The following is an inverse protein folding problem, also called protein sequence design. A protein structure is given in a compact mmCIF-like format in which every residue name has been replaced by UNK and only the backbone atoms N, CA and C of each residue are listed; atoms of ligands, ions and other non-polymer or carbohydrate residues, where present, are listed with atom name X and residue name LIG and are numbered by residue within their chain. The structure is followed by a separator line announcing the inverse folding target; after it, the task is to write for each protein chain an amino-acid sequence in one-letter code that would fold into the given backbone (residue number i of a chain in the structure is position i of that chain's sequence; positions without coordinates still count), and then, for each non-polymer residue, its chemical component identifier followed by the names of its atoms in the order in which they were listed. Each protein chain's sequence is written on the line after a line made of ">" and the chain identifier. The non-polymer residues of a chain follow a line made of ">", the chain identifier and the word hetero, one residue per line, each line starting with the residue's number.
data_IF_234323812278
#
_entry.id   IF_234323812278
#
_cell.length_a   1.000
_cell.length_b   1.000
_cell.length_c   1.000
_cell.angle_alpha   90.00
_cell.angle_beta   90.00
_cell.angle_gamma   90.00
#
_symmetry.space_group_name_H-M   'P 1'
#
loop_
_entity.id
_entity.type
_entity.pdbx_description
1 polymer ?
#
# COMPACT_ATOMS: atom_id res chain seq x y z
N UNK A 1 -15.05 5.22 -14.84
CA UNK A 1 -13.76 4.41 -14.25
C UNK A 1 -14.41 3.40 -13.12
N UNK A 2 -14.23 2.25 -13.85
CA UNK A 2 -14.69 0.93 -13.30
C UNK A 2 -14.37 0.54 -11.86
N UNK A 3 -15.06 0.23 -11.30
CA UNK A 3 -14.62 -0.17 -9.87
C UNK A 3 -13.50 -0.68 -9.15
N UNK A 4 -12.87 -1.96 -10.21
CA UNK A 4 -11.50 -2.22 -10.24
C UNK A 4 -10.46 -1.56 -10.43
N UNK A 5 -10.46 -0.75 -11.08
CA UNK A 5 -9.69 0.87 -11.60
C UNK A 5 -9.60 1.22 -10.25
N UNK A 6 -11.07 1.97 -9.15
CA UNK A 6 -10.93 3.12 -8.46
C UNK A 6 -10.53 1.90 -7.12
N UNK A 7 -10.08 0.72 -7.22
CA UNK A 7 -9.57 -0.31 -5.98
C UNK A 7 -8.15 -0.32 -6.13
N UNK A 8 -7.92 -0.56 -7.20
CA UNK A 8 -6.17 -0.35 -7.62
C UNK A 8 -5.69 0.97 -7.31
N UNK A 9 -6.18 1.45 -7.56
CA UNK A 9 -5.89 2.87 -7.18
C UNK A 9 -6.34 3.27 -5.85
N UNK A 10 -7.42 2.84 -4.79
CA UNK A 10 -7.36 3.18 -3.89
C UNK A 10 -6.21 2.65 -2.75
N UNK A 11 -5.71 1.01 -3.65
CA UNK A 11 -4.91 0.33 -2.53
C UNK A 11 -3.32 1.13 -3.16
N UNK A 12 -3.24 1.35 -4.00
CA UNK A 12 -2.01 2.03 -4.18
C UNK A 12 -1.59 3.12 -3.84
N UNK A 13 -2.87 4.06 -3.86
CA UNK A 13 -2.82 5.52 -2.80
C UNK A 13 -2.80 5.03 -1.49
N UNK A 14 -3.64 4.02 -1.09
CA UNK A 14 -3.21 3.49 0.42
C UNK A 14 -1.55 3.44 0.59
N UNK A 15 -1.31 2.81 -0.39
CA UNK A 15 0.13 2.60 -0.48
C UNK A 15 1.43 3.92 -0.42
N UNK A 16 0.77 4.45 -1.26
CA UNK A 16 1.55 5.77 -1.85
C UNK A 16 1.62 7.18 -0.52
N UNK A 17 0.42 6.65 0.18
CA UNK A 17 0.26 7.31 1.52
C UNK A 17 0.61 6.97 2.38
N UNK A 18 0.21 5.48 2.86
CA UNK A 18 0.56 5.17 4.22
C UNK A 18 -0.57 5.83 5.33
N UNK A 19 -1.78 6.36 5.33
CA UNK A 19 -2.56 6.59 5.63
C UNK A 19 -3.25 7.37 5.12
N UNK A 20 -4.56 7.56 5.10
CA UNK A 20 -5.21 8.90 4.70
C UNK A 20 -5.51 8.71 2.66
N UNK A 21 -6.44 8.43 2.09
CA UNK A 21 -8.11 9.64 2.16
C UNK A 21 -9.43 8.74 1.15
N UNK A 22 -10.48 8.33 2.01
CA UNK A 22 -12.05 8.80 0.81
C UNK A 22 -12.93 10.09 1.23
N UNK A 23 -12.06 11.16 1.43
CA UNK A 23 -12.91 12.89 1.96
C UNK A 23 -11.56 13.62 1.46
N UNK A 24 -12.11 15.20 1.30
CA UNK A 24 -11.63 15.75 1.63
C UNK A 24 -10.83 16.43 2.31
N UNK A 25 -11.30 15.97 3.91
CA UNK A 25 -10.77 15.69 5.31
C UNK A 25 -9.65 15.37 5.24
N UNK A 26 -9.08 13.97 4.61
CA UNK A 26 -8.61 13.28 4.61
C UNK A 26 -7.11 13.48 4.31
N UNK A 27 -7.27 13.96 2.93
CA UNK A 27 -6.54 14.54 2.14
C UNK A 27 -5.35 15.45 2.53
N UNK A 28 -6.14 16.63 3.21
CA UNK A 28 -5.64 17.79 3.80
C UNK A 28 -4.59 17.15 5.48
N UNK A 29 -5.39 16.33 5.99
CA UNK A 29 -4.69 15.74 7.36
C UNK A 29 -3.71 14.98 6.77
N UNK A 30 -3.05 14.24 5.37
CA UNK A 30 -2.07 14.29 4.79
C UNK A 30 -1.30 14.93 4.79
N UNK A 31 -1.18 16.20 4.08
CA UNK A 31 -1.16 17.04 3.24
C UNK A 31 -0.71 18.00 4.86
N UNK A 32 -0.91 18.13 5.81
CA UNK A 32 -1.04 18.24 7.22
C UNK A 32 0.38 17.82 7.98
N UNK A 33 0.28 16.27 7.59
CA UNK A 33 1.64 15.25 8.26
C UNK A 33 2.90 15.49 7.30
N UNK A 34 3.09 15.73 6.42
CA UNK A 34 4.04 15.91 5.84
C UNK A 34 4.62 17.07 5.65
N UNK A 35 3.69 18.71 5.37
CA UNK A 35 3.90 19.50 6.02
C UNK A 35 4.82 19.56 6.92
N UNK A 36 4.19 18.87 8.06
CA UNK A 36 5.09 19.49 9.34
C UNK A 36 5.97 18.67 9.19
N UNK A 37 6.38 17.42 8.25
CA UNK A 37 7.74 16.81 8.48
C UNK A 37 8.33 17.35 7.61
N UNK A 38 8.20 17.78 6.31
CA UNK A 38 9.37 18.97 5.86
C UNK A 38 8.87 19.89 6.11
N UNK A 39 8.84 20.78 7.42
CA UNK A 39 8.60 22.10 7.49
C UNK A 39 9.88 22.32 8.47
N UNK A 40 9.82 20.60 9.71
CA UNK A 40 11.26 20.56 10.56
C UNK A 40 12.35 20.38 9.34
N UNK A 41 12.32 20.38 8.37
CA UNK A 41 14.16 20.33 7.40
C UNK A 41 14.07 22.06 7.17
N UNK A 42 13.36 22.91 7.12
CA UNK A 42 13.54 24.49 7.04
C UNK A 42 12.82 24.84 5.65
N UNK A 43 13.18 23.81 4.63
CA UNK A 43 12.39 23.98 3.41
C UNK A 43 10.93 23.59 2.76
N UNK A 44 10.58 24.57 2.48
CA UNK A 44 9.16 24.41 2.42
C UNK A 44 8.96 23.94 0.43
N UNK A 45 10.28 24.25 -0.23
CA UNK A 45 9.98 23.63 -1.24
C UNK A 45 10.41 21.78 -1.46
N UNK A 46 10.40 21.59 -0.61
CA UNK A 46 10.54 19.86 -0.36
C UNK A 46 8.81 19.74 -0.44
N UNK A 47 8.55 20.39 0.55
CA UNK A 47 6.95 19.75 0.87
C UNK A 47 6.51 20.34 -0.58
N UNK A 48 6.13 21.05 -1.10
CA UNK A 48 5.52 21.75 -2.56
C UNK A 48 5.68 20.89 -3.77
N UNK A 49 7.13 20.07 -3.60
CA UNK A 49 8.01 19.58 -4.58
C UNK A 49 7.01 18.11 -4.23
N UNK A 50 6.93 17.59 -3.16
CA UNK A 50 6.61 15.98 -2.77
C UNK A 50 5.10 16.32 -3.25
N UNK A 51 4.18 16.95 -2.65
CA UNK A 51 2.72 17.30 -3.06
C UNK A 51 2.42 17.46 -4.55
N UNK A 52 3.07 17.98 -5.26
CA UNK A 52 3.29 18.01 -6.92
C UNK A 52 3.04 16.46 -6.63
N UNK A 53 4.42 15.76 -7.35
CA UNK A 53 4.90 15.02 -7.84
C UNK A 53 3.82 13.34 -7.36
N UNK A 54 3.69 13.62 -5.96
CA UNK A 54 2.24 13.09 -5.59
C UNK A 54 1.07 12.89 -6.42
N UNK A 55 0.57 14.36 -6.56
CA UNK A 55 -0.10 15.01 -7.32
C UNK A 55 -0.25 14.17 -9.03
N UNK A 56 0.84 14.54 -9.68
CA UNK A 56 0.99 13.69 -11.07
C UNK A 56 0.98 12.34 -11.00
N UNK A 57 1.56 11.54 -9.76
CA UNK A 57 1.44 10.39 -10.25
C UNK A 57 0.16 9.85 -10.18
N UNK A 58 -0.89 10.68 -9.07
CA UNK A 58 -2.12 10.24 -8.90
C UNK A 58 -2.37 10.49 -10.62
N UNK A 59 -2.66 11.48 -10.98
CA UNK A 59 -3.72 11.64 -12.29
C UNK A 59 -2.87 10.84 -13.22
N UNK A 60 -1.37 10.43 -13.50
CA UNK A 60 -0.94 9.35 -14.21
C UNK A 60 -1.49 8.10 -14.12
N UNK A 61 -1.39 7.62 -13.05
CA UNK A 61 -1.68 6.04 -12.60
C UNK A 61 -3.23 6.14 -12.86
N UNK A 62 -4.17 6.94 -12.42
CA UNK A 62 -5.70 7.27 -12.73
C UNK A 62 -5.61 7.01 -13.99
N UNK A 63 -5.23 7.56 -14.95
CA UNK A 63 -4.76 7.55 -16.79
C UNK A 63 -4.55 6.02 -17.22
N UNK A 64 -3.27 5.80 -15.97
CA UNK A 64 -2.79 4.54 -16.65
C UNK A 64 -3.60 3.24 -16.34
N UNK A 65 -4.23 2.88 -15.49
CA UNK A 65 -4.94 2.23 -14.91
C UNK A 65 -6.37 1.65 -15.50
N UNK A 66 -7.27 2.89 -16.01
CA UNK A 66 -8.05 2.94 -17.20
C UNK A 66 -7.79 2.44 -18.32
N UNK A 67 -6.71 1.44 -18.54
CA UNK A 67 -6.40 1.01 -20.13
C UNK A 67 -6.83 -0.51 -19.52
N UNK A 68 -6.87 -0.99 -18.23
CA UNK A 68 -7.23 -2.16 -17.74
C UNK A 68 -8.76 -2.50 -18.08
N UNK A 69 -9.59 -3.62 -18.01
CA UNK A 69 -8.48 -4.75 -18.85
C UNK A 69 -8.15 -4.14 -20.16
N UNK A 70 -8.86 -3.81 -20.98
CA UNK A 70 -8.54 -3.45 -22.64
C UNK A 70 -7.79 -3.51 -23.09
N UNK A 71 -6.35 -2.93 -23.10
CA UNK A 71 -5.58 -2.51 -23.20
C UNK A 71 -4.19 -2.80 -22.39
N UNK A 72 -4.60 -4.08 -21.37
CA UNK A 72 -3.50 -4.59 -20.69
C UNK A 72 -1.84 -4.40 -20.94
N UNK A 73 -1.20 -4.77 -22.57
CA UNK A 73 -0.38 -4.86 -23.08
C UNK A 73 0.55 -3.54 -22.96
N UNK A 74 -0.67 -2.53 -23.37
CA UNK A 74 0.11 -1.07 -23.76
C UNK A 74 0.06 -0.81 -22.14
N UNK A 75 -0.74 -0.84 -21.03
CA UNK A 75 -0.14 -0.73 -19.67
C UNK A 75 1.10 -1.53 -19.17
N UNK A 76 1.12 -2.54 -19.69
CA UNK A 76 2.44 -3.30 -19.08
C UNK A 76 3.63 -2.93 -19.14
N UNK A 77 3.36 -2.74 -20.81
CA UNK A 77 4.35 -2.29 -21.63
C UNK A 77 5.27 -0.91 -21.74
N UNK A 78 4.29 -0.15 -21.75
CA UNK A 78 4.58 1.73 -21.39
C UNK A 78 4.35 2.71 -20.17
N UNK A 79 3.23 1.97 -19.69
CA UNK A 79 3.12 2.70 -18.20
C UNK A 79 3.65 2.04 -17.15
N UNK A 80 3.47 0.77 -17.19
CA UNK A 80 4.09 0.51 -15.75
C UNK A 80 5.70 0.75 -15.40
N UNK A 81 6.91 0.97 -16.64
CA UNK A 81 7.66 1.35 -16.27
C UNK A 81 8.19 2.87 -15.86
N UNK A 82 7.34 3.83 -16.00
CA UNK A 82 7.00 5.16 -16.07
C UNK A 82 6.17 5.08 -14.51
N UNK A 83 5.57 4.25 -14.40
CA UNK A 83 4.97 4.39 -12.95
C UNK A 83 5.75 3.83 -11.79
N UNK A 84 6.73 2.82 -12.37
CA UNK A 84 8.23 2.57 -11.52
C UNK A 84 9.16 3.96 -11.60
N UNK A 85 9.05 4.52 -12.59
CA UNK A 85 10.24 5.94 -11.89
C UNK A 85 9.75 6.81 -11.74
N UNK A 86 8.27 7.16 -11.45
CA UNK A 86 7.35 8.49 -10.54
C UNK A 86 7.52 7.54 -9.06
N UNK A 87 6.99 6.40 -9.07
CA UNK A 87 7.56 5.64 -7.44
C UNK A 87 9.15 6.19 -7.00
N UNK A 88 9.99 6.22 -7.84
CA UNK A 88 10.95 6.12 -7.53
C UNK A 88 11.43 8.11 -7.01
N UNK A 89 11.13 8.95 -7.76
CA UNK A 89 10.86 10.01 -7.58
C UNK A 89 10.15 10.42 -6.22
N UNK A 90 8.71 9.70 -6.16
CA UNK A 90 8.29 10.06 -4.83
C UNK A 90 8.79 10.06 -3.60
N UNK A 91 9.30 8.54 -3.57
CA UNK A 91 10.54 7.68 -2.39
C UNK A 91 11.62 8.68 -2.23
N UNK A 92 11.97 9.53 -3.50
CA UNK A 92 13.53 10.45 -2.86
C UNK A 92 12.48 11.72 -2.60
N UNK A 93 11.77 12.30 -2.83
CA UNK A 93 11.33 13.61 -2.54
C UNK A 93 10.48 12.99 -1.08
N UNK A 94 9.67 11.97 -0.98
CA UNK A 94 9.48 11.36 1.01
C UNK A 94 10.68 11.62 1.44
N UNK A 95 12.26 11.01 1.66
CA UNK A 95 12.97 10.88 1.87
C UNK A 95 13.85 12.40 2.49
N UNK A 96 13.26 13.22 1.28
CA UNK A 96 13.70 14.65 1.57
C UNK A 96 12.89 15.29 3.09
N UNK A 97 12.27 14.52 3.02
CA UNK A 97 11.00 15.39 4.13
C UNK A 97 11.14 14.68 5.72
N UNK A 98 11.78 13.36 5.22
CA UNK A 98 12.02 12.45 6.47
C UNK A 98 13.27 12.55 7.44
N UNK A 99 13.32 12.55 8.29
CA UNK A 99 15.06 11.90 9.20
C UNK A 99 15.51 10.50 8.70
N UNK A 100 16.98 10.40 8.29
CA UNK A 100 17.71 9.31 7.83
C UNK A 100 17.05 8.30 8.69
N UNK A 101 16.57 7.92 9.85
CA UNK A 101 16.45 6.75 10.59
C UNK A 101 14.88 6.49 9.67
N UNK A 102 14.20 6.96 8.95
CA UNK A 102 12.69 7.09 8.64
C UNK A 102 12.76 6.76 6.86
N UNK A 103 13.76 7.08 6.23
CA UNK A 103 14.10 6.50 4.57
C UNK A 103 13.41 5.17 4.79
N UNK A 104 13.35 4.46 5.40
CA UNK A 104 12.69 2.88 5.28
C UNK A 104 11.50 3.10 3.98
N UNK A 105 10.49 4.09 4.76
CA UNK A 105 9.27 4.30 4.66
C UNK A 105 8.55 4.91 3.52
N UNK A 106 9.74 5.69 2.60
CA UNK A 106 10.00 6.23 1.49
C UNK A 106 10.12 4.35 0.11
N UNK A 107 11.19 3.75 1.02
CA UNK A 107 11.34 2.79 0.60
C UNK A 107 10.23 1.99 0.26
N UNK A 108 9.53 1.72 1.55
CA UNK A 108 8.73 0.96 1.77
C UNK A 108 7.47 0.73 0.67
N UNK A 109 7.07 1.95 0.52
CA UNK A 109 5.90 2.81 -0.45
C UNK A 109 6.24 2.57 -1.92
N UNK A 110 7.79 2.84 -2.17
CA UNK A 110 7.91 2.67 -3.83
C UNK A 110 7.70 1.12 -4.10
N UNK A 111 8.41 -0.30 -2.96
CA UNK A 111 8.46 -1.52 -3.16
C UNK A 111 7.23 -1.92 -3.52
N UNK A 112 5.96 -1.35 -2.55
CA UNK A 112 4.42 -1.75 -2.72
C UNK A 112 4.16 -1.29 -3.70
N UNK A 113 4.25 -0.18 -4.73
CA UNK A 113 3.53 0.13 -6.06
C UNK A 113 4.09 -0.70 -7.03
N UNK A 114 5.53 -0.19 -6.70
CA UNK A 114 6.38 -1.92 -7.86
C UNK A 114 5.46 -3.42 -7.64
N UNK A 115 5.36 -3.36 -6.28
CA UNK A 115 4.79 -4.92 -6.29
C UNK A 115 3.25 -4.78 -6.66
N UNK A 116 2.60 -3.79 -6.49
CA UNK A 116 1.43 -3.90 -6.68
C UNK A 116 0.94 -3.67 -8.81
N UNK A 117 1.87 -3.11 -9.26
CA UNK A 117 2.35 -3.01 -10.68
C UNK A 117 2.44 -4.15 -11.41
N UNK A 118 3.93 -4.98 -10.36
CA UNK A 118 3.99 -6.74 -10.69
C UNK A 118 2.99 -6.97 -10.42
N UNK A 119 2.10 -6.95 -10.02
CA UNK A 119 0.77 -8.16 -9.62
C UNK A 119 0.09 -7.73 -11.19
N UNK A 120 -0.40 -6.76 -11.21
CA UNK A 120 -1.11 -6.38 -12.06
C UNK A 120 -0.71 -6.87 -14.08
N UNK A 121 0.86 -6.79 -13.98
CA UNK A 121 1.36 -7.56 -15.26
C UNK A 121 1.80 -8.98 -15.28
N UNK A 122 1.99 -9.30 -14.30
CA UNK A 122 2.01 -10.89 -13.81
C UNK A 122 1.38 -12.02 -15.27
N UNK A 123 2.18 -12.95 -15.63
CA UNK A 123 1.75 -13.91 -16.30
C UNK A 123 1.08 -13.15 -17.69
N UNK A 124 1.54 -12.11 -18.16
CA UNK A 124 0.45 -11.33 -19.12
C UNK A 124 -0.70 -10.95 -18.34
N UNK A 125 -0.42 -10.12 -17.38
CA UNK A 125 -1.59 -10.11 -16.61
C UNK A 125 -2.70 -10.85 -16.51
N UNK A 126 -2.49 -12.02 -16.67
CA UNK A 126 -3.41 -13.15 -16.12
C UNK A 126 -4.42 -12.91 -14.94
N UNK A 127 -3.83 -12.52 -13.89
CA UNK A 127 -4.75 -12.13 -12.67
C UNK A 127 -5.33 -11.25 -13.11
N UNK A 128 -4.81 -10.24 -13.35
CA UNK A 128 -5.90 -8.67 -13.78
C UNK A 128 -6.87 -9.01 -15.02
N UNK A 129 -6.59 -10.04 -15.84
CA UNK A 129 -8.02 -10.62 -17.15
C UNK A 129 -8.94 -11.05 -15.77
N UNK A 130 -8.45 -12.04 -14.79
CA UNK A 130 -9.59 -12.71 -13.73
C UNK A 130 -9.98 -11.56 -13.24
N UNK A 131 -9.62 -11.07 -12.60
CA UNK A 131 -10.15 -9.82 -11.49
C UNK A 131 -11.11 -9.08 -12.05
N UNK A 132 -10.75 -8.74 -13.61
CA UNK A 132 -11.96 -7.51 -14.37
C UNK A 132 -12.81 -8.36 -15.09
N UNK A 133 -12.54 -10.08 -15.19
CA UNK A 133 -13.38 -10.60 -16.23
C UNK A 133 -14.45 -11.42 -15.50
N UNK A 134 -14.00 -12.05 -14.67
CA UNK A 134 -14.53 -14.04 -13.88
C UNK A 134 -15.19 -13.22 -12.59
N UNK A 135 -16.98 -12.51 -12.59
CA UNK A 135 -17.34 -11.75 -12.10
C UNK A 135 -17.01 -11.43 -10.64
N UNK A 136 -15.87 -10.71 -11.58
CA UNK A 136 -15.02 -9.35 -9.77
C UNK A 136 -16.11 -8.57 -10.13
N UNK A 137 -16.16 -7.50 -11.40
CA UNK A 137 -17.24 -6.66 -11.33
C UNK A 137 -18.28 -6.88 -10.46
N UNK A 138 -19.52 -7.63 -10.35
CA UNK A 138 -20.40 -8.06 -9.68
C UNK A 138 -20.20 -8.19 -8.14
N UNK A 139 -19.24 -9.14 -8.28
CA UNK A 139 -18.42 -9.22 -6.44
C UNK A 139 -18.07 -7.67 -6.14
N UNK A 140 -17.71 -6.77 -6.49
CA UNK A 140 -17.16 -5.62 -6.16
C UNK A 140 -18.20 -4.20 -6.95
N UNK A 141 -19.29 -4.73 -7.54
CA UNK A 141 -19.96 -4.10 -6.95
C UNK A 141 -21.43 -4.36 -6.14
N UNK A 142 -21.22 -5.50 -5.17
CA UNK A 142 -21.74 -5.74 -4.06
C UNK A 142 -21.42 -5.15 -2.53
N UNK A 143 -19.51 -5.45 -3.02
CA UNK A 143 -18.71 -4.59 -2.31
C UNK A 143 -19.23 -2.75 -1.76
N UNK A 144 -19.37 -2.38 -2.77
CA UNK A 144 -20.07 -0.44 -3.05
C UNK A 144 -21.22 -0.48 -2.54
N UNK A 145 -22.30 -1.61 -2.42
CA UNK A 145 -23.35 -1.33 -1.89
C UNK A 145 -23.50 -0.50 -0.28
N UNK A 146 -24.18 0.84 -0.33
CA UNK A 146 -24.22 2.00 1.11
C UNK A 146 -24.11 1.12 2.05
N UNK A 147 -25.15 0.32 1.64
CA UNK A 147 -25.53 -1.11 2.97
C UNK A 147 -24.53 -2.09 3.63
N UNK A 148 -23.13 -1.83 2.82
CA UNK A 148 -22.25 -2.50 3.05
C UNK A 148 -20.55 -1.73 3.08
N UNK A 149 -20.83 -1.24 4.23
CA UNK A 149 -20.08 0.25 5.06
C UNK A 149 -18.81 -0.48 5.34
N UNK A 150 -18.31 -1.91 5.46
CA UNK A 150 -17.25 -2.59 5.22
C UNK A 150 -16.14 -2.89 4.64
N UNK A 151 -16.06 -2.21 3.59
CA UNK A 151 -14.70 -2.05 2.88
C UNK A 151 -13.90 -1.11 3.57
N UNK A 152 -14.57 0.01 3.48
CA UNK A 152 -13.65 1.33 4.12
C UNK A 152 -13.25 1.12 5.65
N UNK A 153 -14.05 0.62 5.92
CA UNK A 153 -13.81 -0.36 7.82
C UNK A 153 -12.34 -0.94 7.69
N UNK A 154 -12.26 -1.66 6.45
CA UNK A 154 -10.79 -2.63 6.57
C UNK A 154 -9.80 -2.09 6.40
N UNK A 155 -9.95 -0.82 5.48
CA UNK A 155 -9.02 -0.06 5.47
C UNK A 155 -8.75 1.34 6.83
N UNK A 156 -9.74 1.56 7.70
CA UNK A 156 -9.71 2.35 8.48
C UNK A 156 -8.87 2.18 9.59
N UNK A 157 -8.56 0.72 9.44
CA UNK A 157 -7.52 0.29 10.94
C UNK A 157 -6.15 0.85 10.65
N UNK A 158 -5.56 0.53 9.45
CA UNK A 158 -4.27 0.64 8.78
C UNK A 158 -4.03 1.78 9.10
N UNK A 159 -5.29 2.63 8.88
CA UNK A 159 -4.89 4.38 8.97
C UNK A 159 -5.05 5.28 9.90
N UNK A 160 -4.91 4.80 11.34
CA UNK A 160 -4.71 5.62 12.91
C UNK A 160 -3.38 5.04 13.13
N UNK A 161 -2.35 6.04 13.62
CA UNK A 161 -1.14 4.87 13.69
C UNK A 161 -1.30 5.59 15.55
N UNK A 162 -1.69 5.04 16.10
CA UNK A 162 -1.63 5.00 17.58
C UNK A 162 -1.13 5.67 18.26
N UNK A 163 0.34 5.79 17.36
CA UNK A 163 1.71 6.38 18.24
C UNK A 163 1.82 7.66 16.85
N UNK A 164 2.48 8.84 17.48
CA UNK A 164 3.22 9.68 16.36
C UNK A 164 4.61 8.93 15.38
N UNK A 165 4.48 7.77 15.39
CA UNK A 165 5.50 7.19 14.24
C UNK A 165 4.76 6.26 14.00
N UNK A 166 4.99 5.92 12.36
CA UNK A 166 5.12 4.61 11.64
C UNK A 166 6.49 4.18 11.67
N UNK A 167 6.25 2.21 11.94
CA UNK A 167 7.16 1.88 12.18
C UNK A 167 6.81 0.52 10.75
N UNK A 168 7.95 0.49 10.51
CA UNK A 168 7.81 -1.11 9.39
C UNK A 168 6.80 -2.16 10.20
N UNK A 169 7.56 -2.62 11.37
CA UNK A 169 6.61 -3.58 11.89
C UNK A 169 5.05 -3.18 12.32
N UNK A 170 4.71 -2.13 12.81
CA UNK A 170 3.11 -1.37 12.74
C UNK A 170 2.53 -1.46 10.86
N UNK A 171 3.24 -0.86 10.03
CA UNK A 171 2.72 -1.01 8.90
C UNK A 171 2.31 -2.81 8.27
N UNK A 172 2.87 -3.14 8.51
CA UNK A 172 3.45 -4.99 8.20
C UNK A 172 1.92 -5.39 8.93
N UNK A 173 1.79 -5.18 10.26
CA UNK A 173 0.97 -5.98 11.00
C UNK A 173 -0.51 -5.17 10.38
N UNK A 174 -0.91 -3.92 10.21
CA UNK A 174 -1.66 -3.18 9.46
C UNK A 174 -2.21 -3.97 8.28
N UNK A 175 -1.23 -3.92 7.39
CA UNK A 175 -1.57 -4.59 5.80
C UNK A 175 -1.70 -6.06 6.76
N UNK A 176 -1.74 -6.85 7.62
CA UNK A 176 -1.72 -8.06 7.43
C UNK A 176 -3.53 -8.12 8.21
N UNK A 177 -3.81 -7.16 9.20
CA UNK A 177 -5.32 -6.93 9.38
C UNK A 177 -6.00 -6.18 8.34
N UNK A 178 -5.08 -6.02 7.55
CA UNK A 178 -6.31 -5.22 6.25
C UNK A 178 -6.84 -6.55 5.50
N UNK A 179 -5.73 -7.53 5.23
CA UNK A 179 -5.98 -8.70 4.31
C UNK A 179 -6.90 -9.59 5.01
N UNK A 180 -6.77 -9.54 6.64
CA UNK A 180 -7.74 -10.84 7.03
C UNK A 180 -9.33 -10.01 7.35
N UNK A 181 -9.58 -8.64 7.15
CA UNK A 181 -10.80 -7.96 6.71
C UNK A 181 -11.44 -8.07 5.48
N UNK A 182 -10.65 -8.11 4.53
CA UNK A 182 -10.85 -7.80 2.83
C UNK A 182 -11.63 -9.17 2.55
N UNK A 183 -10.57 -9.84 3.04
CA UNK A 183 -10.64 -11.43 3.00
C UNK A 183 -11.88 -11.92 3.50
N UNK A 184 -12.46 -11.76 4.31
CA UNK A 184 -13.72 -11.76 5.37
C UNK A 184 -14.63 -11.43 4.12
N UNK A 185 -14.61 -9.90 3.83
CA UNK A 185 -15.64 -8.89 2.85
C UNK A 185 -15.95 -9.55 1.52
N UNK A 186 -14.91 -10.19 1.19
CA UNK A 186 -14.74 -10.98 0.09
C UNK A 186 -15.85 -12.58 0.22
N UNK A 187 -15.43 -12.69 1.09
CA UNK A 187 -16.30 -14.08 1.58
C UNK A 187 -17.62 -14.27 1.82
N UNK A 188 -18.20 -13.16 2.56
CA UNK A 188 -19.42 -12.55 2.92
C UNK A 188 -19.87 -12.52 1.53
N UNK A 189 -19.56 -11.24 0.53
CA UNK A 189 -20.04 -10.28 -0.53
C UNK A 189 -20.02 -11.17 -1.69
N UNK A 190 -19.10 -12.09 -1.75
CA UNK A 190 -18.23 -12.55 -3.01
C UNK A 190 -18.50 -14.49 -2.42
N UNK A 191 -19.43 -14.74 -3.51
CA UNK A 191 -19.59 -16.21 -3.96
C UNK A 191 -19.32 -17.11 -4.87
N UNK A 192 -17.48 -16.33 -5.58
CA UNK A 192 -17.36 -16.51 -6.28
C UNK A 192 -15.54 -17.40 -5.93
N UNK A 193 -15.37 -18.22 -5.91
CA UNK A 193 -14.28 -18.74 -5.18
C UNK A 193 -12.64 -18.36 -5.65
N UNK A 194 -12.89 -18.12 -7.17
CA UNK A 194 -11.64 -16.47 -7.85
C UNK A 194 -11.39 -15.83 -7.19
N UNK A 195 -12.59 -15.04 -7.13
CA UNK A 195 -12.01 -13.83 -6.07
C UNK A 195 -11.30 -13.92 -5.19
N UNK A 196 -11.79 -14.80 -4.01
CA UNK A 196 -10.91 -14.84 -2.72
C UNK A 196 -9.73 -15.45 -2.97
N UNK A 197 -9.20 -16.19 -4.05
CA UNK A 197 -7.86 -16.41 -4.19
C UNK A 197 -7.27 -15.70 -5.06
N UNK A 198 -7.57 -14.37 -6.10
CA UNK A 198 -6.79 -13.09 -6.37
C UNK A 198 -7.01 -12.38 -5.60
N UNK A 199 -7.98 -12.42 -4.64
CA UNK A 199 -7.59 -11.22 -3.36
C UNK A 199 -6.85 -11.50 -2.52
N UNK A 200 -6.32 -13.02 -2.05
CA UNK A 200 -4.98 -13.64 -1.46
C UNK A 200 -4.08 -13.66 -1.96
N UNK A 201 -3.79 -13.42 -3.28
CA UNK A 201 -2.28 -13.16 -4.14
C UNK A 201 -2.32 -12.12 -4.03
N UNK A 202 -3.22 -11.00 -4.33
CA UNK A 202 -2.96 -9.84 -4.39
C UNK A 202 -2.22 -9.37 -2.85
N UNK A 203 -2.83 -9.54 -1.63
CA UNK A 203 -2.17 -9.33 -0.53
C UNK A 203 -0.63 -10.01 -0.37
N UNK A 204 -0.25 -10.91 -1.25
CA UNK A 204 0.81 -11.42 -0.83
C UNK A 204 1.89 -10.62 -1.93
N UNK A 205 1.25 -9.66 -2.79
CA UNK A 205 2.63 -8.88 -3.60
C UNK A 205 2.56 -7.37 -2.63
N UNK A 206 1.26 -7.29 -2.01
CA UNK A 206 1.39 -6.08 -0.99
C UNK A 206 2.53 -6.20 0.13
N UNK A 207 2.41 -7.41 0.35
CA UNK A 207 2.62 -8.12 1.43
C UNK A 207 4.16 -7.77 1.65
N UNK A 208 4.99 -8.02 0.42
CA UNK A 208 6.31 -8.41 0.12
C UNK A 208 7.21 -7.38 0.42
N UNK A 209 7.45 -5.73 0.50
CA UNK A 209 7.99 -5.36 1.64
C UNK A 209 8.19 -5.67 2.87
N UNK A 210 7.00 -6.29 3.23
CA UNK A 210 7.06 -7.03 4.96
C UNK A 210 7.97 -7.96 5.02
N UNK A 211 8.26 -8.78 3.83
CA UNK A 211 9.07 -10.27 4.15
C UNK A 211 10.51 -9.46 4.05
N UNK A 212 10.91 -8.75 3.61
CA UNK A 212 12.31 -8.58 3.53
C UNK A 212 12.69 -8.41 5.00
N UNK A 213 13.45 -9.72 5.66
CA UNK A 213 13.98 -9.57 7.29
C UNK A 213 15.12 -8.47 7.10
N UNK A 214 15.01 -7.37 7.23
CA UNK A 214 15.09 -6.30 8.35
C UNK A 214 14.72 -7.49 9.58
N UNK A 215 15.68 -8.42 10.33
CA UNK A 215 15.80 -8.39 11.31
C UNK A 215 15.41 -7.52 12.36
N UNK A 216 14.30 -7.28 12.87
CA UNK A 216 13.82 -6.53 13.78
C UNK A 216 13.95 -8.34 14.44
N UNK A 217 15.81 -8.30 15.31
CA UNK A 217 15.88 -9.20 16.65
C UNK A 217 14.80 -8.32 17.54
N UNK A 218 13.91 -8.32 17.44
CA UNK A 218 13.14 -7.69 18.65
C UNK A 218 14.12 -8.02 20.22
N UNK A 219 14.39 -6.70 20.78
CA UNK A 219 14.93 -7.49 21.94
C UNK A 219 15.03 -8.60 22.52
N UNK A 220 13.93 -9.02 22.62
CA UNK A 220 13.55 -10.29 23.20
C UNK A 220 14.08 -11.67 22.59
N UNK A 221 15.07 -11.81 21.78
CA UNK A 221 16.09 -12.49 20.57
C UNK A 221 17.60 -12.60 21.98
N UNK A 222 17.90 -11.78 21.97
CA UNK A 222 18.99 -10.75 22.68
C UNK A 222 18.36 -11.25 23.87
N UNK A 223 17.87 -10.49 24.28
CA UNK A 223 17.33 -11.38 25.57
C UNK A 223 17.17 -12.46 25.84
N UNK A 224 16.70 -13.39 24.83
CA UNK A 224 17.40 -14.85 25.30
C UNK A 224 18.81 -15.32 25.21
N UNK A 225 19.37 -14.71 24.24
CA UNK A 225 20.86 -14.87 24.64
C UNK A 225 21.58 -14.17 25.36
N UNK A 226 21.36 -13.60 25.81
CA UNK A 226 21.73 -12.78 27.80
C UNK A 226 21.71 -13.79 28.98
N UNK A 227 19.90 -14.19 28.58
CA UNK A 227 19.44 -15.39 30.00
C UNK A 227 20.27 -16.73 29.72
N UNK A 228 20.38 -17.28 28.86
CA UNK A 228 21.20 -18.07 28.01
C UNK A 228 23.12 -18.12 28.56
N UNK A 229 23.65 -17.20 28.18
CA UNK A 229 24.83 -17.01 28.61
C UNK A 229 24.87 -16.39 30.21
N UNK A 230 24.17 -16.00 30.99
CA UNK A 230 24.21 -15.68 32.21
C UNK A 230 23.81 -17.02 33.23
N UNK A 231 22.73 -18.14 32.59
CA UNK A 231 22.45 -19.55 33.51
C UNK A 231 23.54 -20.39 32.98
N UNK A 232 24.48 -19.93 32.43
CA UNK A 232 25.93 -21.01 31.95
C UNK A 232 26.83 -20.36 33.49
N UNK A 233 26.90 -19.35 33.84
CA UNK A 233 27.95 -19.09 34.63
C UNK A 233 27.58 -18.84 36.04
N UNK A 234 26.25 -19.38 36.16
CA UNK A 234 25.76 -19.56 37.97
C UNK A 234 24.73 -20.57 38.33
N UNK A 235 24.59 -21.71 37.72
CA UNK A 235 23.89 -22.66 37.93
C UNK A 235 24.72 -23.84 37.60
#
# INVERSE_FOLDING_TARGET
>A
MSFSAKFVLAVLWAVIITGLCRGESEIARLEAYYYGKCNQTGDLRKFEKLRTDAYEMYKYAEFAINLLPDSTETFCKNHRPKLIERADELKNDLNQCLPAGRHFFGKFVKDSIVEILHFLCHNNAEKTRRFFTQGGPDCMKTLEEPSSSNLDNCFNRIFAPSSNFITKVELCEDIAVARKCFERLVDDSCRIGSMRQLNREFFTYVSKPCSSSYMAISANALLLFVILSIVSIVS
#
